data_IF_706508587727
#
_entry.id   IF_706508587727
#
_cell.length_a   1.000
_cell.length_b   1.000
_cell.length_c   1.000
_cell.angle_alpha   90.00
_cell.angle_beta   90.00
_cell.angle_gamma   90.00
#
_symmetry.space_group_name_H-M   'P 1'
#
loop_
_entity.id
_entity.type
_entity.pdbx_description
1 polymer ?
#
# COMPACT_ATOMS: atom_id res chain seq x y z
N UNK A 1 -27.57 -30.18 31.75
CA UNK A 1 -26.56 -30.23 30.90
C UNK A 1 -25.88 -29.32 31.01
N UNK A 2 -24.73 -28.87 31.48
CA UNK A 2 -23.91 -28.03 31.91
C UNK A 2 -23.12 -27.36 30.30
N UNK A 3 -23.64 -25.91 30.52
CA UNK A 3 -22.95 -24.64 29.69
C UNK A 3 -21.86 -24.69 30.06
N UNK A 4 -21.00 -25.59 28.94
CA UNK A 4 -20.02 -25.03 29.28
C UNK A 4 -19.16 -23.64 29.10
N UNK A 5 -18.87 -22.96 30.00
CA UNK A 5 -18.28 -21.62 29.52
C UNK A 5 -17.77 -21.34 28.59
N UNK A 6 -18.16 -20.60 27.35
CA UNK A 6 -17.53 -20.57 26.13
C UNK A 6 -16.47 -19.69 26.61
N UNK A 7 -15.08 -20.61 26.39
CA UNK A 7 -13.95 -19.25 26.88
C UNK A 7 -13.68 -18.20 26.32
N UNK A 8 -14.05 -18.81 24.83
CA UNK A 8 -14.01 -17.86 23.74
C UNK A 8 -14.85 -16.05 23.98
N UNK A 9 -16.00 -16.36 24.15
CA UNK A 9 -16.98 -15.46 24.66
C UNK A 9 -16.11 -14.48 25.26
N UNK A 10 -14.91 -14.30 26.63
CA UNK A 10 -14.53 -13.37 27.03
C UNK A 10 -13.49 -13.10 26.25
N UNK A 11 -12.69 -13.50 25.02
CA UNK A 11 -11.70 -13.00 24.53
C UNK A 11 -12.35 -11.96 23.17
N UNK A 12 -13.48 -12.39 22.72
CA UNK A 12 -13.77 -11.42 21.68
C UNK A 12 -14.54 -10.50 22.56
N UNK A 13 -15.44 -10.35 23.79
CA UNK A 13 -15.70 -9.30 24.30
C UNK A 13 -14.16 -8.00 24.40
N UNK A 14 -12.86 -8.59 24.77
CA UNK A 14 -11.54 -8.00 25.34
C UNK A 14 -11.69 -7.18 23.77
N UNK A 15 -11.16 -8.14 22.88
CA UNK A 15 -11.22 -7.68 21.49
C UNK A 15 -12.04 -6.44 21.07
N UNK A 16 -13.60 -6.41 21.07
CA UNK A 16 -14.23 -5.66 21.26
C UNK A 16 -13.68 -4.38 21.53
N UNK A 17 -13.62 -4.29 22.82
CA UNK A 17 -13.25 -3.49 23.90
C UNK A 17 -12.08 -2.76 23.42
N UNK A 18 -10.76 -3.25 23.38
CA UNK A 18 -9.81 -2.70 22.77
C UNK A 18 -9.30 -2.24 21.36
N UNK A 19 -10.00 -2.70 20.47
CA UNK A 19 -10.65 -1.91 18.91
C UNK A 19 -11.22 -0.62 18.71
N UNK A 20 -12.39 -1.08 19.63
CA UNK A 20 -13.60 0.00 20.16
C UNK A 20 -13.62 0.52 19.40
N UNK A 21 -13.74 2.07 18.96
CA UNK A 21 -14.64 2.65 18.03
C UNK A 21 -14.36 2.48 16.50
N UNK A 22 -13.44 1.87 15.95
CA UNK A 22 -12.96 1.64 15.12
C UNK A 22 -13.48 0.13 14.20
N UNK A 23 -13.60 -0.88 15.00
CA UNK A 23 -14.50 -2.10 14.89
C UNK A 23 -15.89 -1.44 14.39
N UNK A 24 -16.39 -0.75 15.82
CA UNK A 24 -17.91 -0.07 15.71
C UNK A 24 -17.90 0.16 14.11
N UNK A 25 -17.32 1.46 13.92
CA UNK A 25 -17.77 2.09 12.56
C UNK A 25 -17.63 0.60 11.49
N UNK A 26 -16.65 0.03 11.32
CA UNK A 26 -16.34 -0.29 10.40
C UNK A 26 -17.76 -1.70 10.15
N UNK A 27 -17.78 -2.51 11.77
CA UNK A 27 -19.34 -3.45 11.56
C UNK A 27 -20.55 -2.42 11.16
N UNK A 28 -20.40 -0.88 11.68
CA UNK A 28 -21.88 -0.35 10.96
C UNK A 28 -21.65 -0.24 9.66
N UNK A 29 -20.74 0.18 8.67
CA UNK A 29 -20.89 0.65 7.51
C UNK A 29 -21.16 -0.80 6.74
N UNK A 30 -20.41 -2.10 7.00
CA UNK A 30 -20.90 -3.26 6.52
C UNK A 30 -21.96 -3.60 6.49
N UNK A 31 -22.61 -3.42 7.85
CA UNK A 31 -24.52 -4.00 7.88
C UNK A 31 -24.91 -2.20 6.96
N UNK A 32 -24.83 -1.30 6.99
CA UNK A 32 -25.24 -0.26 6.36
C UNK A 32 -25.37 -0.78 4.69
N UNK A 33 -23.64 -0.96 4.24
CA UNK A 33 -23.90 -1.52 2.72
C UNK A 33 -24.70 -2.40 2.62
N UNK A 34 -24.98 -3.68 3.48
CA UNK A 34 -25.78 -4.86 3.11
C UNK A 34 -27.13 -4.58 3.02
N UNK A 35 -27.36 -3.79 3.98
CA UNK A 35 -28.94 -3.04 3.74
C UNK A 35 -29.19 -2.38 2.78
N UNK A 36 -28.67 -1.59 2.53
CA UNK A 36 -28.59 -0.64 1.62
C UNK A 36 -28.44 -1.43 -0.12
N UNK A 37 -28.01 -1.71 -0.32
CA UNK A 37 -27.84 -2.61 -1.17
C UNK A 37 -28.85 -3.62 -1.63
N UNK A 38 -29.67 -4.11 -0.79
CA UNK A 38 -30.78 -5.41 -1.06
C UNK A 38 -31.93 -4.42 -1.13
N UNK A 39 -32.34 -3.57 -0.96
CA UNK A 39 -33.15 -2.16 -1.00
C UNK A 39 -33.30 -1.42 -2.05
N UNK A 40 -32.24 -1.84 -3.18
CA UNK A 40 -32.26 -1.01 -4.51
C UNK A 40 -32.07 0.26 -4.24
N UNK A 41 -31.68 0.86 -2.63
CA UNK A 41 -31.60 2.33 -2.43
C UNK A 41 -30.06 2.96 -2.56
N UNK A 42 -29.51 2.86 -3.23
CA UNK A 42 -28.05 3.27 -2.75
C UNK A 42 -26.88 2.18 -4.02
N UNK A 43 -27.35 2.43 -4.95
CA UNK A 43 -26.60 1.49 -6.22
C UNK A 43 -25.21 1.87 -6.37
N UNK A 44 -24.24 2.14 -5.74
CA UNK A 44 -22.81 2.46 -6.26
C UNK A 44 -22.18 1.11 -5.87
N UNK A 45 -21.87 -0.10 -6.23
CA UNK A 45 -20.59 -0.36 -6.41
C UNK A 45 -19.63 -0.02 -7.31
N UNK A 46 -18.81 -0.01 -6.35
CA UNK A 46 -17.50 0.91 -6.93
C UNK A 46 -17.21 1.81 -6.27
N UNK A 47 -16.42 3.06 -6.67
CA UNK A 47 -15.86 4.31 -5.93
C UNK A 47 -16.50 5.24 -5.55
N UNK A 48 -18.43 5.14 -5.77
CA UNK A 48 -19.16 5.71 -5.60
C UNK A 48 -19.58 5.65 -3.61
N UNK A 49 -19.45 4.43 -3.24
CA UNK A 49 -20.36 3.72 -2.17
C UNK A 49 -20.80 4.11 -0.92
N UNK A 50 -20.39 4.91 -0.37
CA UNK A 50 -21.37 5.51 0.84
C UNK A 50 -21.83 6.85 0.39
N UNK A 51 -21.10 7.56 -0.12
CA UNK A 51 -21.23 8.48 -0.91
C UNK A 51 -22.98 8.84 -1.69
N UNK A 52 -22.99 8.13 -2.18
CA UNK A 52 -24.52 7.54 -2.65
C UNK A 52 -25.66 7.00 -1.57
N UNK A 53 -25.58 6.59 -0.69
CA UNK A 53 -26.59 7.01 0.34
C UNK A 53 -27.40 8.14 0.95
N UNK A 54 -28.73 7.59 0.83
CA UNK A 54 -29.39 8.75 1.17
C UNK A 54 -28.54 9.55 2.63
N UNK A 55 -28.32 10.69 2.40
CA UNK A 55 -27.92 11.69 3.41
C UNK A 55 -27.92 11.33 4.71
N UNK A 56 -28.93 10.75 5.52
CA UNK A 56 -28.90 10.19 6.57
C UNK A 56 -28.22 9.27 7.07
N UNK A 57 -27.79 8.46 6.25
CA UNK A 57 -26.74 7.53 6.55
C UNK A 57 -24.99 7.67 6.05
N UNK A 58 -24.82 8.78 5.54
CA UNK A 58 -23.29 9.74 5.33
C UNK A 58 -22.55 9.96 6.72
N UNK A 59 -23.19 9.97 7.55
CA UNK A 59 -22.61 10.36 8.61
C UNK A 59 -22.67 9.12 9.60
N UNK A 60 -21.23 8.59 10.23
CA UNK A 60 -21.85 8.07 11.35
C UNK A 60 -22.25 8.29 12.60
N UNK A 61 -22.30 9.45 13.44
CA UNK A 61 -22.57 10.02 14.08
C UNK A 61 -24.42 10.41 13.69
N UNK A 62 -24.57 10.05 12.49
CA UNK A 62 -26.33 10.10 12.68
C UNK A 62 -27.23 9.72 13.20
N UNK A 63 -28.08 10.85 13.78
CA UNK A 63 -29.28 9.51 14.32
C UNK A 63 -29.87 8.44 13.75
N UNK A 64 -29.74 8.41 12.25
CA UNK A 64 -30.52 6.94 11.68
C UNK A 64 -29.36 5.86 12.06
N UNK A 65 -28.32 6.15 11.60
CA UNK A 65 -26.96 5.37 12.05
C UNK A 65 -26.90 4.66 13.52
N UNK A 66 -27.33 5.82 14.73
CA UNK A 66 -27.71 5.27 16.08
C UNK A 66 -28.76 3.91 16.34
N UNK A 67 -29.66 4.42 15.47
CA UNK A 67 -30.80 3.38 15.19
C UNK A 67 -30.20 2.00 14.40
N UNK A 68 -29.51 2.12 13.48
CA UNK A 68 -29.20 1.39 12.94
C UNK A 68 -28.32 -0.21 13.99
N UNK A 69 -27.44 0.75 15.06
CA UNK A 69 -26.98 0.30 16.07
C UNK A 69 -27.46 -0.57 16.89
N UNK A 70 -28.48 -0.32 17.29
CA UNK A 70 -29.66 -0.61 18.17
C UNK A 70 -30.55 -1.93 17.35
N UNK A 71 -30.87 -1.44 16.26
CA UNK A 71 -31.49 -2.46 15.61
C UNK A 71 -30.77 -3.87 15.27
N UNK A 72 -29.53 -4.13 14.77
CA UNK A 72 -29.22 -4.66 13.96
C UNK A 72 -27.55 -5.33 14.85
N UNK A 73 -27.77 -4.86 16.70
CA UNK A 73 -26.55 -5.82 17.43
C UNK A 73 -25.99 -7.14 16.80
N UNK A 74 -27.21 -7.87 16.83
CA UNK A 74 -26.36 -9.28 16.09
C UNK A 74 -25.87 -9.44 14.87
N UNK A 75 -26.10 -8.60 13.94
CA UNK A 75 -25.21 -8.35 12.52
C UNK A 75 -23.41 -7.71 12.84
N UNK A 76 -24.02 -6.79 14.05
CA UNK A 76 -22.82 -5.80 14.31
C UNK A 76 -21.85 -6.85 15.09
N UNK A 77 -21.93 -7.47 16.40
CA UNK A 77 -21.42 -8.76 16.95
C UNK A 77 -21.21 -9.53 15.89
N UNK A 78 -21.62 -10.47 14.95
CA UNK A 78 -20.83 -11.00 13.92
C UNK A 78 -19.74 -10.45 13.15
N UNK A 79 -19.86 -9.83 12.76
CA UNK A 79 -18.87 -9.18 11.94
C UNK A 79 -17.67 -8.45 12.88
N UNK A 80 -18.01 -8.37 14.44
CA UNK A 80 -16.69 -8.22 15.19
C UNK A 80 -16.30 -9.57 15.47
N UNK A 81 -16.93 -10.58 15.28
CA UNK A 81 -16.87 -11.84 15.50
C UNK A 81 -15.92 -12.33 14.18
N UNK A 82 -16.00 -12.26 13.23
CA UNK A 82 -15.08 -12.28 11.79
C UNK A 82 -13.95 -11.44 11.36
N UNK A 83 -13.45 -9.98 12.22
CA UNK A 83 -12.75 -9.38 12.30
C UNK A 83 -12.24 -10.49 13.76
N UNK A 84 -12.59 -10.39 14.87
CA UNK A 84 -11.87 -11.14 15.71
C UNK A 84 -11.15 -12.87 15.03
N UNK A 85 -11.86 -13.15 14.05
CA UNK A 85 -11.52 -14.25 13.99
C UNK A 85 -9.98 -14.00 13.10
N UNK A 86 -10.28 -13.58 11.96
CA UNK A 86 -9.15 -12.63 11.10
C UNK A 86 -8.43 -12.65 11.99
N UNK A 87 -7.80 -11.95 13.32
CA UNK A 87 -7.03 -11.18 13.89
C UNK A 87 -6.00 -12.72 14.50
N UNK A 88 -7.13 -13.68 15.19
CA UNK A 88 -6.52 -14.61 15.59
C UNK A 88 -5.71 -16.00 14.89
N UNK A 89 -6.57 -15.77 13.54
CA UNK A 89 -6.03 -16.72 12.30
C UNK A 89 -4.52 -16.06 11.99
N UNK A 90 -4.19 -14.65 11.93
CA UNK A 90 -3.08 -13.97 11.96
C UNK A 90 -1.80 -13.88 12.54
N UNK A 91 -2.60 -13.92 13.86
CA UNK A 91 -1.60 -14.63 14.80
C UNK A 91 -1.10 -15.87 15.00
N UNK A 92 -1.52 -16.98 14.90
CA UNK A 92 -1.51 -17.88 14.77
C UNK A 92 -0.19 -18.31 13.38
N UNK A 93 -0.64 -17.05 12.22
CA UNK A 93 0.27 -17.66 11.12
C UNK A 93 1.81 -17.37 11.83
N UNK A 94 1.29 -15.77 12.05
CA UNK A 94 3.22 -15.30 12.58
C UNK A 94 3.50 -16.63 13.75
N UNK A 95 2.81 -16.74 14.56
CA UNK A 95 3.36 -17.57 15.77
C UNK A 95 4.12 -18.86 14.90
N UNK A 96 3.34 -19.28 14.20
CA UNK A 96 3.94 -20.98 13.25
C UNK A 96 5.19 -20.38 12.58
N UNK A 97 5.16 -19.16 11.87
CA UNK A 97 6.47 -18.26 11.43
C UNK A 97 7.80 -18.66 11.98
N UNK A 98 7.50 -18.02 13.27
CA UNK A 98 8.60 -17.82 13.84
C UNK A 98 9.16 -19.25 14.68
N UNK A 99 8.22 -20.06 14.91
CA UNK A 99 8.39 -21.40 15.33
C UNK A 99 9.06 -22.53 14.44
N UNK A 100 8.61 -21.98 13.24
CA UNK A 100 9.90 -22.78 12.28
C UNK A 100 10.92 -21.88 11.62
N UNK A 101 11.49 -21.26 12.77
CA UNK A 101 12.87 -20.55 12.94
C UNK A 101 12.83 -19.43 12.21
N UNK A 102 12.08 -18.62 11.37
CA UNK A 102 11.90 -17.56 10.50
C UNK A 102 11.98 -16.47 11.92
N UNK A 103 13.25 -15.62 11.54
CA UNK A 103 13.72 -14.70 12.49
C UNK A 103 12.97 -13.24 12.71
N UNK A 104 12.05 -13.21 11.45
CA UNK A 104 10.97 -11.98 10.95
C UNK A 104 9.87 -12.47 11.05
N UNK A 105 9.41 -13.75 10.34
CA UNK A 105 8.18 -14.55 10.32
C UNK A 105 7.32 -13.55 9.26
N UNK A 106 5.99 -12.90 9.34
CA UNK A 106 5.22 -12.04 8.56
C UNK A 106 5.59 -11.23 7.97
N UNK A 107 5.65 -10.51 6.74
CA UNK A 107 6.40 -9.29 6.05
C UNK A 107 4.63 -8.86 5.60
N UNK A 108 4.32 -7.85 5.82
CA UNK A 108 2.85 -6.98 5.60
C UNK A 108 3.60 -5.82 4.66
N UNK A 109 2.35 -5.95 3.80
CA UNK A 109 2.46 -4.20 3.08
C UNK A 109 1.49 -3.31 3.32
N UNK A 110 1.29 -1.96 3.80
CA UNK A 110 0.83 -1.00 4.25
C UNK A 110 0.80 -0.30 2.67
N UNK A 111 -0.61 -0.63 2.50
CA UNK A 111 -1.03 0.44 1.56
C UNK A 111 -1.19 1.91 1.25
N UNK A 112 -1.07 2.88 0.77
CA UNK A 112 -0.51 4.36 0.82
C UNK A 112 -1.56 4.66 1.25
N UNK A 113 -2.58 4.58 0.93
CA UNK A 113 -4.10 5.38 1.23
C UNK A 113 -5.48 4.05 1.03
N UNK A 114 -6.81 5.15 1.13
CA UNK A 114 -8.37 4.60 1.14
C UNK A 114 -9.02 4.46 0.21
N UNK A 115 -9.78 3.21 0.17
CA UNK A 115 -10.63 3.95 -1.35
C UNK A 115 -12.28 4.91 -0.69
N UNK A 116 -12.16 5.86 -1.40
CA UNK A 116 -12.86 6.78 -1.18
C UNK A 116 -14.59 6.77 -1.03
N UNK A 117 -14.93 6.15 -1.02
CA UNK A 117 -16.70 4.98 -0.39
C UNK A 117 -16.55 4.11 0.04
N UNK A 118 -15.10 3.57 1.03
CA UNK A 118 -15.34 2.55 1.65
C UNK A 118 -15.52 2.59 3.02
N UNK A 119 -15.20 2.00 4.06
CA UNK A 119 -15.42 1.77 5.31
C UNK A 119 -14.90 2.99 6.11
N UNK A 120 -13.51 3.33 6.24
CA UNK A 120 -12.59 4.40 6.47
C UNK A 120 -12.84 5.75 6.68
N UNK A 121 -13.59 5.78 4.68
CA UNK A 121 -13.37 6.80 4.39
C UNK A 121 -14.71 7.66 4.70
N UNK A 122 -15.95 6.82 5.12
CA UNK A 122 -16.94 7.11 6.03
C UNK A 122 -16.97 7.58 7.30
N UNK A 123 -16.20 6.56 7.87
CA UNK A 123 -15.97 6.39 9.14
C UNK A 123 -15.16 7.35 9.74
N UNK A 124 -14.28 8.18 8.91
CA UNK A 124 -13.43 9.04 9.89
C UNK A 124 -13.19 10.00 8.39
N UNK A 125 -14.29 10.37 7.78
CA UNK A 125 -14.54 11.55 6.64
C UNK A 125 -14.23 12.95 7.38
N UNK A 126 -13.85 13.30 8.31
CA UNK A 126 -13.73 14.48 9.43
C UNK A 126 -12.23 14.98 8.85
N UNK A 127 -11.55 13.86 9.15
CA UNK A 127 -10.16 13.48 9.06
C UNK A 127 -9.39 13.79 7.36
N UNK A 128 -10.09 13.57 6.52
CA UNK A 128 -9.64 13.01 5.46
C UNK A 128 -10.22 14.11 4.14
N UNK A 129 -9.52 14.73 3.35
CA UNK A 129 -9.86 15.34 2.51
C UNK A 129 -11.11 14.91 1.16
N UNK A 130 -12.18 15.36 0.69
CA UNK A 130 -13.13 15.07 0.37
C UNK A 130 -13.39 15.28 -1.67
N UNK A 131 -12.32 16.52 -2.05
CA UNK A 131 -12.11 17.23 -2.85
C UNK A 131 -10.83 17.01 -3.84
N UNK A 132 -10.13 16.07 -3.22
CA UNK A 132 -9.22 15.81 -4.11
C UNK A 132 -8.64 14.27 -4.19
N UNK A 133 -8.01 13.80 -5.08
CA UNK A 133 -7.49 12.39 -5.11
C UNK A 133 -5.84 13.01 -4.81
N UNK A 134 -5.27 11.36 -4.41
CA UNK A 134 -3.39 11.38 -4.74
C UNK A 134 -3.42 10.93 -6.19
N UNK A 135 -2.07 10.84 -6.76
CA UNK A 135 -1.73 10.49 -7.81
C UNK A 135 -0.06 10.66 -8.08
N UNK A 136 0.21 10.72 -8.97
CA UNK A 136 2.01 11.23 -9.89
C UNK A 136 1.36 12.27 -10.90
N UNK A 137 2.71 13.76 -10.69
CA UNK A 137 2.34 13.91 -11.93
C UNK A 137 3.01 13.20 -13.48
N UNK A 138 2.83 14.04 -14.22
CA UNK A 138 3.18 13.39 -15.66
C UNK A 138 4.96 12.97 -15.72
N UNK A 139 5.67 11.53 -15.93
CA UNK A 139 7.29 11.20 -15.16
C UNK A 139 7.42 10.37 -17.22
N UNK A 140 8.35 10.09 -16.81
CA UNK A 140 9.03 9.25 -17.95
C UNK A 140 8.50 8.02 -18.44
N UNK A 141 8.02 7.44 -17.41
CA UNK A 141 7.23 5.82 -17.37
C UNK A 141 5.42 6.02 -17.47
N UNK A 142 5.09 7.29 -17.18
CA UNK A 142 3.79 7.65 -17.24
C UNK A 142 3.58 9.32 -17.35
N UNK A 143 3.56 9.19 -18.63
CA UNK A 143 3.35 10.56 -19.07
C UNK A 143 2.18 10.94 -19.27
N UNK A 144 1.07 10.91 -18.74
CA UNK A 144 -0.18 11.22 -18.66
C UNK A 144 -0.55 11.37 -17.13
N UNK A 145 0.92 11.32 -16.25
CA UNK A 145 0.43 11.24 -14.87
C UNK A 145 -0.17 10.02 -14.48
N UNK A 146 -0.47 9.62 -12.76
CA UNK A 146 -1.34 8.76 -12.41
C UNK A 146 -2.48 9.71 -11.54
N UNK A 147 -3.72 9.17 -11.47
CA UNK A 147 -5.03 9.16 -10.53
C UNK A 147 -4.92 7.84 -10.12
N UNK A 148 -4.70 8.03 -8.65
CA UNK A 148 -5.23 6.49 -7.78
C UNK A 148 -6.49 6.51 -7.29
N UNK A 149 -7.48 7.70 -7.22
CA UNK A 149 -8.31 7.67 -6.67
C UNK A 149 -8.55 7.14 -5.11
N UNK A 150 -7.73 7.53 -4.50
CA UNK A 150 -7.73 7.02 -3.10
C UNK A 150 -7.96 8.32 -2.24
N UNK A 151 -8.39 8.10 -0.84
CA UNK A 151 -9.28 9.37 0.24
C UNK A 151 -7.98 9.49 0.91
N UNK A 152 -7.11 10.68 1.36
CA UNK A 152 -6.15 11.29 1.71
C UNK A 152 -6.54 11.74 3.16
N UNK A 153 -5.67 11.85 4.20
CA UNK A 153 -5.56 12.51 5.63
C UNK A 153 -5.34 13.93 5.21
N UNK A 154 -6.41 14.73 5.28
CA UNK A 154 -5.96 15.89 5.68
C UNK A 154 -4.92 16.52 6.79
N UNK A 155 -4.10 17.40 6.05
CA UNK A 155 -2.96 17.69 7.07
C UNK A 155 -2.99 17.91 8.70
N UNK A 156 -3.73 19.43 8.21
CA UNK A 156 -3.84 20.33 9.57
C UNK A 156 -5.36 19.59 10.49
N UNK A 157 -5.86 18.66 10.10
CA UNK A 157 -7.05 17.84 10.71
C UNK A 157 -6.62 16.42 11.24
N UNK A 158 -5.40 15.56 11.01
CA UNK A 158 -4.86 14.63 11.55
C UNK A 158 -3.97 15.33 13.02
N UNK A 159 -3.55 16.41 12.15
CA UNK A 159 -2.26 17.27 13.25
C UNK A 159 -3.41 17.87 14.57
N UNK A 160 -4.77 18.09 14.72
CA UNK A 160 -5.24 19.04 15.33
C UNK A 160 -6.39 17.67 16.39
N UNK A 161 -6.30 16.20 16.00
CA UNK A 161 -6.66 15.09 16.72
C UNK A 161 -5.16 14.50 17.58
N UNK A 162 -4.23 15.07 17.22
CA UNK A 162 -2.63 14.69 17.69
C UNK A 162 -2.39 13.68 17.22
N UNK A 163 -2.65 13.05 16.15
CA UNK A 163 -2.45 12.05 14.87
C UNK A 163 -2.83 10.69 15.56
N UNK A 164 -3.78 10.63 16.50
CA UNK A 164 -4.46 9.62 16.81
C UNK A 164 -4.85 8.47 15.40
N UNK A 165 -5.69 9.07 15.04
CA UNK A 165 -6.02 7.84 13.69
C UNK A 165 -4.82 7.78 12.79
N UNK A 166 -3.83 8.50 12.86
CA UNK A 166 -2.48 8.21 11.63
C UNK A 166 -2.08 7.24 12.61
N UNK A 167 -1.65 7.45 14.04
CA UNK A 167 -1.02 6.06 15.02
C UNK A 167 -2.11 4.85 15.10
N UNK A 168 -3.17 4.94 15.02
CA UNK A 168 -3.80 3.73 15.19
C UNK A 168 -3.88 2.87 14.17
N UNK A 169 -4.00 3.79 12.49
CA UNK A 169 -3.76 3.17 11.28
C UNK A 169 -2.13 1.81 11.56
N UNK A 170 -1.30 2.81 11.75
CA UNK A 170 0.16 1.76 12.38
C UNK A 170 0.16 0.50 12.81
N UNK A 171 -0.65 1.23 14.47
CA UNK A 171 -0.55 0.10 15.28
C UNK A 171 -1.24 -1.45 14.95
N UNK A 172 -2.47 -0.78 13.95
CA UNK A 172 -3.43 -2.25 13.33
C UNK A 172 -2.70 -2.87 12.74
N UNK A 173 -1.80 -2.38 11.51
CA UNK A 173 -1.29 -2.32 10.18
C UNK A 173 -0.10 -3.41 10.97
N UNK A 174 0.72 -3.14 11.75
CA UNK A 174 1.72 -3.90 12.47
C UNK A 174 1.96 -5.14 13.81
N UNK A 175 0.14 -4.94 13.67
CA UNK A 175 -0.37 -6.48 14.39
C UNK A 175 -0.08 -7.54 13.61
N UNK A 176 0.47 -8.64 13.98
CA UNK A 176 1.36 -10.09 13.88
C UNK A 176 1.91 -9.91 12.88
N UNK A 177 2.85 -9.19 12.56
CA UNK A 177 3.84 -9.32 11.48
C UNK A 177 4.87 -8.98 12.24
N UNK A 178 6.37 -8.88 11.56
CA UNK A 178 7.83 -8.54 12.31
C UNK A 178 7.89 -7.60 11.35
N UNK A 179 8.07 -7.07 10.04
CA UNK A 179 8.52 -6.68 8.88
C UNK A 179 6.88 -5.59 8.62
N UNK A 180 6.95 -4.31 8.23
CA UNK A 180 5.83 -4.13 7.36
C UNK A 180 6.79 -3.24 6.21
N UNK A 181 5.97 -3.09 5.03
CA UNK A 181 6.82 -2.24 4.30
C UNK A 181 5.37 -0.99 3.76
N UNK A 182 5.73 0.09 3.64
CA UNK A 182 5.09 0.73 3.63
C UNK A 182 5.49 1.50 2.10
N UNK A 183 3.81 1.45 0.99
CA UNK A 183 4.49 1.36 -0.31
C UNK A 183 3.72 3.03 0.14
N UNK A 184 4.80 3.88 -1.28
CA UNK A 184 4.98 5.54 -1.35
C UNK A 184 5.33 6.08 -0.06
N UNK A 185 6.81 5.76 0.89
CA UNK A 185 7.12 6.22 1.95
C UNK A 185 6.88 8.01 1.65
N UNK A 186 7.66 8.35 0.39
CA UNK A 186 7.12 10.05 0.55
C UNK A 186 6.11 10.57 0.79
N UNK A 187 5.03 10.11 1.27
CA UNK A 187 3.65 10.25 1.90
C UNK A 187 3.65 11.03 2.76
N UNK A 188 4.64 10.29 3.87
CA UNK A 188 5.18 11.00 5.11
C UNK A 188 5.60 12.44 5.26
N UNK A 189 5.90 12.80 3.55
CA UNK A 189 6.44 14.39 3.42
C UNK A 189 5.85 14.96 2.76
N UNK A 190 5.14 14.51 1.32
CA UNK A 190 4.44 14.91 0.67
C UNK A 190 3.35 13.77 -0.72
N UNK A 191 2.34 14.54 -0.90
CA UNK A 191 1.83 13.90 -1.66
C UNK A 191 1.23 14.52 -2.82
N UNK A 192 1.37 14.34 -3.88
CA UNK A 192 0.62 14.70 -5.41
C UNK A 192 -0.71 15.08 -5.50
N UNK A 193 -1.28 15.96 -4.89
CA UNK A 193 -3.01 16.28 -4.98
C UNK A 193 -3.29 16.85 -6.23
N UNK A 194 -4.51 15.65 -6.62
CA UNK A 194 -5.29 15.71 -8.25
C UNK A 194 -6.51 16.63 -7.56
N UNK A 195 -6.80 18.16 -7.84
CA UNK A 195 -8.17 18.04 -7.55
C UNK A 195 -9.46 17.39 -8.42
N UNK A 196 -10.67 16.94 -7.63
CA UNK A 196 -11.61 16.73 -8.29
C UNK A 196 -12.18 17.19 -9.63
N UNK A 197 -12.42 16.50 -10.48
CA UNK A 197 -12.55 16.96 -11.80
C UNK A 197 -11.03 17.52 -12.77
N UNK A 198 -10.31 17.39 -12.21
CA UNK A 198 -8.90 17.75 -13.20
C UNK A 198 -8.05 16.48 -13.63
N UNK A 199 -7.44 17.05 -14.41
CA UNK A 199 -6.15 16.28 -14.90
C UNK A 199 -4.99 15.79 -13.98
N UNK A 200 -4.02 14.61 -14.01
CA UNK A 200 -2.81 14.83 -13.30
C UNK A 200 -1.76 15.76 -13.60
N UNK A 201 -1.95 16.35 -14.63
CA UNK A 201 -0.74 17.66 -15.09
C UNK A 201 -1.27 18.62 -14.49
N UNK A 202 -2.63 19.06 -13.54
CA UNK A 202 -2.82 20.19 -13.11
C UNK A 202 -3.05 19.71 -11.07
N UNK A 203 -2.12 18.92 -11.09
CA UNK A 203 -1.87 18.38 -9.43
C UNK A 203 -1.24 19.32 -9.42
N UNK A 204 -0.68 19.44 -7.62
CA UNK A 204 0.87 19.89 -7.03
C UNK A 204 0.94 19.18 -6.03
N UNK A 205 2.32 19.26 -4.70
CA UNK A 205 2.19 18.71 -4.22
C UNK A 205 1.83 19.35 -2.33
N UNK A 206 1.10 18.58 -2.01
CA UNK A 206 1.29 18.96 -0.14
C UNK A 206 2.03 18.51 0.04
N UNK A 207 2.75 19.52 1.26
CA UNK A 207 3.71 18.46 2.43
C UNK A 207 2.63 18.50 3.49
N UNK A 208 3.22 17.17 3.91
CA UNK A 208 2.78 16.34 5.30
C UNK A 208 4.23 16.78 6.23
N UNK A 209 3.35 17.30 7.79
CA UNK A 209 4.45 17.25 9.02
C UNK A 209 5.36 16.05 9.05
N UNK A 210 6.55 15.82 8.45
CA UNK A 210 6.98 14.37 8.44
C UNK A 210 8.17 14.78 9.65
N UNK A 211 8.50 15.00 10.13
CA UNK A 211 8.83 15.00 11.27
C UNK A 211 7.61 14.34 12.37
N UNK A 212 6.62 14.86 12.67
CA UNK A 212 5.83 14.63 13.97
C UNK A 212 5.51 12.61 12.96
N UNK A 213 5.10 12.24 11.80
CA UNK A 213 4.36 11.52 11.18
C UNK A 213 5.91 10.38 11.23
N UNK A 214 7.20 10.43 11.12
CA UNK A 214 7.92 9.40 10.97
C UNK A 214 8.35 9.54 12.97
N UNK A 215 8.26 10.46 13.70
CA UNK A 215 8.13 10.19 14.80
C UNK A 215 7.21 8.87 15.94
N UNK A 216 5.97 9.60 14.79
CA UNK A 216 4.98 8.25 15.68
C UNK A 216 5.22 7.06 15.05
N UNK A 217 5.20 7.09 13.43
CA UNK A 217 5.59 5.89 12.83
C UNK A 217 6.70 4.79 13.92
N UNK A 218 7.83 5.60 14.56
CA UNK A 218 9.26 4.96 15.08
C UNK A 218 8.74 4.39 16.52
N UNK A 219 8.12 5.30 16.68
CA UNK A 219 6.77 4.96 18.26
C UNK A 219 5.72 3.96 18.16
N UNK A 220 5.26 3.40 17.10
CA UNK A 220 4.47 2.44 16.66
C UNK A 220 4.90 1.21 16.16
N UNK A 221 6.36 1.42 16.03
CA UNK A 221 7.30 0.47 15.05
C UNK A 221 8.29 -0.49 16.14
N UNK A 222 8.34 0.40 17.76
CA UNK A 222 8.97 0.35 18.70
C UNK A 222 7.65 -0.79 19.96
N UNK A 223 6.86 -0.06 19.84
CA UNK A 223 6.14 -0.69 20.51
C UNK A 223 5.43 -2.16 20.00
N UNK A 224 5.16 -2.36 18.71
CA UNK A 224 5.06 -3.28 18.16
C UNK A 224 6.11 -4.21 17.65
N UNK A 225 7.03 -4.09 17.91
CA UNK A 225 8.37 -4.61 17.71
C UNK A 225 8.35 -5.12 16.10
N UNK A 226 8.02 -4.38 15.12
CA UNK A 226 8.27 -4.29 13.83
C UNK A 226 8.94 -3.54 13.33
N UNK A 227 9.98 -3.98 12.07
CA UNK A 227 10.74 -3.43 11.42
C UNK A 227 10.39 -2.40 10.08
N UNK A 228 10.49 -1.85 9.96
CA UNK A 228 10.01 -0.85 8.33
C UNK A 228 10.75 -0.65 7.36
N UNK A 229 10.03 -1.06 6.37
CA UNK A 229 10.52 -0.87 4.90
C UNK A 229 9.77 0.30 4.71
N UNK A 230 10.73 1.64 3.95
CA UNK A 230 10.01 2.56 3.11
C UNK A 230 9.82 2.25 1.58
N UNK A 231 9.11 2.16 1.18
CA UNK A 231 9.28 2.49 -0.25
C UNK A 231 9.77 3.56 -0.76
N UNK A 232 10.47 3.32 -1.24
CA UNK A 232 11.97 5.09 -1.73
C UNK A 232 11.76 4.83 -3.02
N UNK A 233 11.25 4.17 -4.21
CA UNK A 233 11.57 4.24 -5.52
C UNK A 233 10.49 5.33 -6.28
N UNK A 234 11.28 5.60 -7.37
CA UNK A 234 10.36 7.01 -8.16
C UNK A 234 11.46 7.87 -7.98
N UNK A 235 10.91 9.38 -8.16
CA UNK A 235 11.18 10.77 -7.87
C UNK A 235 11.78 10.84 -6.18
N UNK A 236 12.56 10.31 -5.35
CA UNK A 236 12.94 10.84 -4.49
C UNK A 236 14.39 11.66 -4.52
N UNK A 237 13.44 12.80 -3.96
CA UNK A 237 14.78 13.74 -3.00
C UNK A 237 16.25 12.84 -2.56
N UNK A 238 17.38 13.32 -2.82
CA UNK A 238 18.35 12.47 -1.68
C UNK A 238 17.92 12.94 -0.34
N UNK A 239 17.43 14.09 0.12
CA UNK A 239 17.44 14.48 1.48
C UNK A 239 16.17 13.76 1.76
N UNK A 240 14.68 13.38 1.44
CA UNK A 240 14.01 12.41 1.84
C UNK A 240 14.48 11.24 2.23
N UNK A 241 15.46 10.52 1.45
CA UNK A 241 15.92 9.45 1.65
C UNK A 241 17.03 9.38 2.80
N UNK A 242 17.79 10.24 2.97
CA UNK A 242 18.53 10.64 4.31
C UNK A 242 17.64 10.64 5.25
N UNK A 243 16.38 11.17 5.19
CA UNK A 243 15.29 11.58 6.38
C UNK A 243 14.83 10.56 6.53
N UNK A 244 14.63 9.01 5.81
CA UNK A 244 13.87 7.94 5.81
C UNK A 244 14.42 7.16 6.42
N UNK A 245 16.32 7.20 6.35
CA UNK A 245 17.49 6.38 6.92
C UNK A 245 18.02 6.73 7.85
N UNK A 246 17.76 8.36 8.49
CA UNK A 246 17.97 8.55 9.52
C UNK A 246 16.89 8.22 11.11
N UNK A 247 15.44 8.00 10.43
CA UNK A 247 14.62 7.66 11.08
C UNK A 247 14.26 6.31 11.57
N UNK A 248 15.49 5.12 10.88
CA UNK A 248 15.77 3.79 10.87
C UNK A 248 14.69 3.20 9.92
N UNK A 249 14.46 3.00 9.07
CA UNK A 249 13.65 2.69 7.88
C UNK A 249 14.61 2.42 6.96
N UNK A 250 14.44 0.89 6.70
CA UNK A 250 15.18 0.57 5.43
C UNK A 250 14.33 0.58 4.46
N UNK A 251 15.41 0.69 3.38
CA UNK A 251 15.20 1.21 2.02
C UNK A 251 15.11 0.05 1.33
N UNK A 252 14.33 0.50 0.34
CA UNK A 252 13.90 -0.58 -1.02
C UNK A 252 14.37 -0.44 -2.30
N UNK A 253 15.18 -1.51 -2.80
CA UNK A 253 16.17 -1.48 -4.08
C UNK A 253 15.75 -2.59 -4.90
N UNK A 254 15.16 -2.07 -6.12
CA UNK A 254 14.66 -2.99 -7.21
C UNK A 254 15.93 -3.34 -8.41
N UNK A 255 16.88 -4.21 -8.60
CA UNK A 255 17.82 -4.46 -9.44
C UNK A 255 17.50 -3.97 -10.30
N UNK A 256 16.11 -4.13 -11.14
CA UNK A 256 15.68 -3.76 -12.68
C UNK A 256 15.79 -1.90 -12.47
N UNK A 257 15.53 -1.54 -11.65
CA UNK A 257 15.67 0.64 -11.33
C UNK A 257 17.78 0.66 -11.08
N UNK A 258 18.16 0.01 -10.60
CA UNK A 258 19.57 0.13 -9.94
C UNK A 258 20.29 0.32 -11.38
N UNK A 259 20.27 1.78 -12.01
CA UNK A 259 21.14 1.71 -12.89
C UNK A 259 22.17 2.97 -12.81
N UNK A 260 22.91 3.05 -13.13
CA UNK A 260 23.81 4.15 -13.20
C UNK A 260 23.51 5.12 -14.24
N UNK A 261 23.94 6.80 -14.26
CA UNK A 261 24.26 7.61 -15.50
C UNK A 261 23.96 6.99 -16.22
N UNK A 262 24.97 6.28 -16.93
CA UNK A 262 25.61 5.82 -18.23
C UNK A 262 24.37 4.28 -18.15
N UNK A 263 23.24 4.22 -17.76
CA UNK A 263 22.49 2.62 -18.24
C UNK A 263 23.74 1.16 -17.60
N UNK A 264 24.51 1.49 -17.30
CA UNK A 264 25.16 0.31 -16.43
C UNK A 264 24.28 -0.19 -15.29
N UNK A 265 24.30 -1.35 -14.91
CA UNK A 265 23.54 -1.73 -13.41
C UNK A 265 24.44 -1.37 -12.21
N UNK A 266 24.11 -1.30 -11.11
CA UNK A 266 25.14 -0.92 -9.84
C UNK A 266 25.53 -2.25 -9.56
N UNK A 267 26.64 -2.11 -8.58
CA UNK A 267 27.31 -3.16 -7.88
C UNK A 267 26.56 -3.96 -7.01
N UNK A 268 27.03 -4.97 -6.64
CA UNK A 268 26.18 -5.45 -4.98
C UNK A 268 26.46 -4.43 -3.96
N UNK A 269 28.10 -4.49 -4.37
CA UNK A 269 28.72 -3.31 -3.10
C UNK A 269 28.15 -1.92 -3.25
N UNK A 270 27.12 -1.70 -3.73
CA UNK A 270 26.30 0.05 -3.70
C UNK A 270 24.96 -0.41 -3.00
N UNK A 271 24.64 -1.64 -2.95
CA UNK A 271 23.24 -1.52 -2.08
C UNK A 271 23.28 -0.90 -0.73
N UNK A 272 22.68 -0.34 -0.04
CA UNK A 272 22.95 0.27 1.30
C UNK A 272 22.55 -1.13 2.05
N UNK A 273 23.32 -1.33 2.69
CA UNK A 273 23.28 -2.08 4.39
C UNK A 273 21.72 -2.10 4.54
N UNK A 274 21.51 -1.00 5.00
CA UNK A 274 19.76 -1.51 5.41
C UNK A 274 18.44 -1.08 4.29
N UNK A 275 18.41 -2.18 3.93
CA UNK A 275 17.68 -1.93 2.29
C UNK A 275 17.42 -2.95 2.34
N UNK A 276 15.82 -3.43 1.72
CA UNK A 276 15.74 -4.51 1.11
C UNK A 276 15.82 -4.49 -0.46
N UNK A 277 16.43 -5.53 -1.00
CA UNK A 277 16.55 -5.86 -2.69
C UNK A 277 15.56 -6.93 -3.22
N UNK A 278 14.66 -6.22 -3.85
CA UNK A 278 14.45 -7.52 -4.86
C UNK A 278 14.61 -7.13 -6.43
N UNK A 279 14.16 -8.18 -7.13
CA UNK A 279 14.94 -8.20 -8.69
C UNK A 279 13.58 -7.00 -9.18
N UNK A 280 12.17 -6.97 -9.02
CA UNK A 280 11.09 -7.20 -9.45
C UNK A 280 10.22 -6.85 -8.33
N UNK A 281 8.66 -6.38 -8.42
CA UNK A 281 7.53 -5.76 -8.10
C UNK A 281 6.33 -6.68 -8.49
N UNK A 282 5.42 -6.56 -7.72
CA UNK A 282 3.77 -7.23 -8.50
C UNK A 282 3.41 -6.24 -9.02
N UNK A 283 4.12 -4.97 -9.79
CA UNK A 283 3.69 -3.65 -10.54
C UNK A 283 4.98 -3.28 -12.09
N UNK A 284 5.85 -4.50 -11.80
CA UNK A 284 6.74 -4.91 -12.82
C UNK A 284 7.16 -6.54 -13.55
N UNK A 285 7.20 -6.62 -14.70
CA UNK A 285 7.23 -7.77 -15.12
C UNK A 285 8.04 -8.75 -14.37
N UNK A 286 7.83 -9.72 -14.34
CA UNK A 286 8.44 -11.06 -13.61
C UNK A 286 9.71 -10.84 -14.00
N UNK A 287 11.07 -11.30 -13.95
CA UNK A 287 12.04 -11.72 -14.75
C UNK A 287 12.23 -12.15 -15.84
N UNK A 288 11.42 -13.06 -16.60
CA UNK A 288 11.59 -13.75 -17.83
C UNK A 288 10.49 -12.74 -18.47
N UNK A 289 9.36 -12.41 -17.77
CA UNK A 289 8.64 -11.23 -18.76
C UNK A 289 9.52 -9.72 -19.13
N UNK A 290 10.17 -9.46 -18.27
CA UNK A 290 11.06 -8.76 -18.62
C UNK A 290 12.41 -9.03 -19.63
N UNK A 291 12.36 -10.14 -19.77
CA UNK A 291 13.75 -10.71 -21.00
C UNK A 291 13.43 -11.02 -22.17
N UNK A 292 12.01 -11.19 -22.27
CA UNK A 292 11.14 -11.31 -23.35
C UNK A 292 10.35 -10.39 -23.86
N UNK A 293 10.24 -8.83 -23.47
CA UNK A 293 9.25 -8.13 -23.34
C UNK A 293 7.96 -8.21 -23.16
N UNK A 294 7.14 -8.81 -22.24
CA UNK A 294 6.20 -9.35 -22.06
C UNK A 294 4.96 -8.42 -21.85
N UNK A 295 5.77 -7.30 -20.81
CA UNK A 295 5.17 -5.76 -20.13
C UNK A 295 4.99 -4.73 -21.42
N UNK A 296 5.92 -5.00 -22.02
CA UNK A 296 5.72 -4.15 -23.43
C UNK A 296 4.47 -4.40 -24.50
N UNK A 297 4.72 -5.75 -25.20
CA UNK A 297 4.23 -6.35 -26.19
C UNK A 297 2.11 -5.98 -25.54
N UNK A 298 2.33 -6.45 -23.92
CA UNK A 298 0.72 -6.30 -23.26
C UNK A 298 0.53 -4.69 -23.33
N UNK A 299 1.26 -3.87 -23.11
CA UNK A 299 1.12 -2.71 -23.00
C UNK A 299 0.64 -2.00 -24.71
N UNK A 300 1.12 -2.48 -25.67
CA UNK A 300 1.01 -2.17 -26.94
C UNK A 300 -0.49 -2.79 -27.19
N UNK A 301 -0.43 -4.03 -26.76
CA UNK A 301 -2.29 -4.76 -26.88
C UNK A 301 -3.25 -4.03 -26.40
N UNK A 302 -3.03 -3.93 -25.34
CA UNK A 302 -3.54 -2.81 -24.13
C UNK A 302 -3.73 -1.26 -24.94
N UNK A 303 -3.33 -0.96 -25.90
CA UNK A 303 -3.47 0.78 -26.22
C UNK A 303 -2.69 1.31 -25.90
N UNK A 304 -2.07 1.05 -24.55
CA UNK A 304 -1.35 2.27 -23.62
C UNK A 304 -0.42 3.24 -24.07
N UNK A 305 0.05 2.92 -25.23
CA UNK A 305 1.06 3.58 -26.41
C UNK A 305 0.17 4.55 -26.78
N UNK A 306 -0.10 5.79 -26.22
CA UNK A 306 -0.70 6.71 -26.81
C UNK A 306 0.04 6.95 -28.39
N UNK A 307 1.48 7.12 -28.79
CA UNK A 307 2.59 7.59 -29.72
C UNK A 307 3.60 6.00 -29.73
N UNK A 308 3.31 5.86 -31.06
CA UNK A 308 4.03 4.68 -31.43
C UNK A 308 5.32 4.66 -31.46
N UNK A 309 5.85 5.41 -30.96
CA UNK A 309 7.54 6.18 -31.27
C UNK A 309 7.67 5.75 -29.38
N UNK A 310 6.93 5.74 -28.59
CA UNK A 310 6.92 5.00 -27.31
C UNK A 310 7.08 4.03 -27.02
N UNK A 311 6.48 3.07 -27.97
CA UNK A 311 6.94 1.72 -28.30
C UNK A 311 7.85 1.57 -28.35
N UNK A 312 8.26 1.54 -29.90
CA UNK A 312 9.77 1.53 -30.71
C UNK A 312 11.16 1.98 -29.24
N UNK A 313 10.49 3.21 -28.52
CA UNK A 313 11.38 3.70 -27.84
C UNK A 313 11.71 2.65 -26.58
N UNK A 314 10.48 2.01 -26.04
CA UNK A 314 10.81 1.27 -24.93
C UNK A 314 11.70 -0.77 -25.47
N UNK A 315 11.11 -1.10 -26.02
CA UNK A 315 11.84 -1.82 -27.14
C UNK A 315 13.18 -1.77 -27.26
N UNK A 316 13.77 -0.76 -27.79
CA UNK A 316 15.18 -0.40 -27.89
C UNK A 316 15.68 -0.26 -26.60
N UNK A 317 15.10 0.54 -25.72
CA UNK A 317 15.76 0.31 -24.16
C UNK A 317 15.76 -0.66 -23.51
N UNK A 318 14.52 -1.59 -23.82
CA UNK A 318 14.99 -2.83 -22.87
C UNK A 318 16.07 -4.15 -23.51
N UNK A 319 16.47 -3.46 -24.90
CA UNK A 319 17.64 -4.53 -25.28
C UNK A 319 18.94 -4.35 -24.96
N UNK A 320 18.80 -3.17 -24.87
CA UNK A 320 20.02 -2.10 -23.74
C UNK A 320 20.19 -2.35 -22.20
N UNK A 321 19.14 -2.92 -21.74
CA UNK A 321 18.98 -2.90 -20.44
C UNK A 321 19.18 -4.63 -19.85
N UNK A 322 18.72 -5.36 -20.78
CA UNK A 322 18.89 -6.70 -21.21
C UNK A 322 20.75 -6.92 -21.13
N UNK A 323 21.32 -6.34 -21.87
CA UNK A 323 22.75 -6.28 -22.17
C UNK A 323 23.34 -5.98 -21.21
N UNK A 324 23.16 -4.53 -20.50
CA UNK A 324 23.54 -4.48 -19.35
C UNK A 324 23.68 -5.16 -17.90
N UNK A 325 22.09 -5.54 -17.78
CA UNK A 325 22.24 -6.24 -17.12
C UNK A 325 23.43 -7.78 -16.96
N UNK A 326 23.30 -8.45 -18.25
CA UNK A 326 24.41 -9.34 -18.57
C UNK A 326 25.68 -9.38 -18.40
N UNK A 327 25.94 -7.80 -18.87
CA UNK A 327 27.32 -7.56 -18.70
C UNK A 327 27.58 -7.22 -17.10
N UNK A 328 26.71 -6.58 -16.69
CA UNK A 328 27.00 -6.83 -15.04
C UNK A 328 26.88 -8.33 -14.02
N UNK A 329 26.42 -9.26 -14.63
CA UNK A 329 26.26 -10.59 -14.43
C UNK A 329 27.53 -10.94 -14.64
N UNK A 330 28.43 -10.87 -15.49
CA UNK A 330 29.64 -11.59 -15.98
C UNK A 330 30.80 -10.99 -15.27
N UNK A 331 30.66 -9.46 -15.25
CA UNK A 331 31.80 -8.85 -14.46
C UNK A 331 31.23 -9.30 -12.94
N UNK A 332 30.61 -9.56 -12.15
CA UNK A 332 30.34 -10.04 -11.18
C UNK A 332 30.66 -11.34 -10.40
N UNK A 333 30.53 -12.11 -12.19
CA UNK A 333 31.08 -13.47 -11.75
C UNK A 333 29.87 -14.41 -11.51
N UNK A 334 29.29 -14.21 -11.68
CA UNK A 334 27.28 -15.01 -11.07
C UNK A 334 26.80 -15.33 -12.38
N UNK A 335 27.73 -16.01 -13.59
CA UNK A 335 26.97 -16.63 -14.76
C UNK A 335 28.15 -17.72 -14.49
N UNK A 336 27.50 -19.31 -15.00
CA UNK A 336 28.66 -20.23 -15.26
C UNK A 336 29.29 -20.29 -16.31
N UNK A 337 30.41 -20.64 -16.42
CA UNK A 337 31.37 -20.55 -17.88
C UNK A 337 30.31 -20.91 -19.29
N UNK A 338 30.68 -20.54 -20.21
CA UNK A 338 29.94 -20.58 -21.27
C UNK A 338 28.77 -20.01 -21.55
N UNK A 339 28.71 -19.45 -20.87
CA UNK A 339 27.02 -18.41 -20.93
C UNK A 339 27.13 -17.48 -22.04
N UNK A 340 26.07 -17.38 -22.90
CA UNK A 340 26.55 -16.24 -24.11
C UNK A 340 26.55 -14.88 -23.63
N UNK A 341 27.07 -13.90 -24.85
CA UNK A 341 27.71 -12.74 -23.79
C UNK A 341 26.80 -11.49 -24.56
N UNK A 342 26.33 -11.96 -25.61
CA UNK A 342 25.18 -10.98 -26.44
C UNK A 342 23.46 -11.71 -26.00
N UNK A 343 22.82 -10.61 -25.18
CA UNK A 343 21.33 -11.20 -24.76
C UNK A 343 20.16 -11.00 -25.79
N UNK A 344 20.70 -11.07 -26.97
CA UNK A 344 19.56 -11.41 -27.51
C UNK A 344 19.82 -12.84 -28.17
N UNK A 345 20.93 -13.27 -27.91
CA UNK A 345 21.34 -14.66 -28.28
C UNK A 345 20.59 -15.90 -27.05
N UNK A 346 20.15 -15.23 -25.64
CA UNK A 346 19.89 -16.03 -24.54
C UNK A 346 18.28 -16.23 -24.83
N UNK A 347 17.72 -17.30 -25.31
CA UNK A 347 16.08 -17.46 -25.48
C UNK A 347 15.77 -18.19 -23.89
N UNK A 348 15.01 -17.54 -23.93
CA UNK A 348 13.52 -18.47 -22.73
C UNK A 348 13.51 -19.46 -22.77
N UNK A 349 13.25 -20.50 -22.75
CA UNK A 349 12.69 -21.49 -22.94
C UNK A 349 11.47 -21.77 -22.79
N UNK A 350 10.42 -22.53 -23.10
CA UNK A 350 9.15 -22.30 -22.51
C UNK A 350 9.33 -23.14 -21.37
#
# INVERSE_FOLDING_TARGET
MSRKKNRQSPCLHRFVRNEGEALQRFALFRTLEEKLSRRGKGVGTGSKGWRSWLMEYQHPESPAVKLVASRYQHRLQFLQYVEWHCQQQLHAVQSAAKRSGMAIGLYKDMAVEIDPGGADSWAFQDQLVATASIGTPPELFSPNGQRWNLSLFHPSRIHKDGYRLFADCYRWAMQACGLIRIDHAMGLFRLFWIPEGRIPAEGTYVRYPAEDLLGILALESQRERVMVIGEDLGTVTPSIRTRLMAGGLLSYRLLLFEQTARGQFAKPSRFPQAAAASVTTHDLPTLRGFWIGRDIELKAQLGLYRDPKWLSRDRVARAWDKQALLDALVKERLLPEGCPREAHTILSHN
#
